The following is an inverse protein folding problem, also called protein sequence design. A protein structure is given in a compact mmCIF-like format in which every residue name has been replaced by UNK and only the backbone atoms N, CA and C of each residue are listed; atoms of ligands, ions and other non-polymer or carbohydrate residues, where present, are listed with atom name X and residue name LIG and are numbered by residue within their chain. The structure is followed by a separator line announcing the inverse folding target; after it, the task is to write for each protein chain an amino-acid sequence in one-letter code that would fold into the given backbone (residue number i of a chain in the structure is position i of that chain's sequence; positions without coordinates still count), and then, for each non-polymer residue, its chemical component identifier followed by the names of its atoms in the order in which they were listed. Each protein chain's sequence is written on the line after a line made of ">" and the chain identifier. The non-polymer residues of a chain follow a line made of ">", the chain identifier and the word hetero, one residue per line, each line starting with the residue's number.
data_IF_300422354245
#
_entry.id   IF_300422354245
#
_cell.length_a   1.000
_cell.length_b   1.000
_cell.length_c   1.000
_cell.angle_alpha   90.00
_cell.angle_beta   90.00
_cell.angle_gamma   90.00
#
_symmetry.space_group_name_H-M   'P 1'
#
loop_
_entity.id
_entity.type
_entity.pdbx_description
1 polymer ?
#
# COMPACT_ATOMS: atom_id res chain seq x y z
N UNK A 1 -37.63 47.99 19.57
CA UNK A 1 -37.72 46.61 19.09
C UNK A 1 -37.75 46.04 17.77
N UNK A 2 -37.02 45.55 16.84
CA UNK A 2 -35.97 44.87 17.15
C UNK A 2 -34.89 45.03 15.80
N UNK A 3 -33.73 45.53 15.96
CA UNK A 3 -32.42 44.88 15.11
C UNK A 3 -32.43 45.13 14.04
N UNK A 4 -31.87 46.61 13.22
CA UNK A 4 -30.36 47.12 13.30
C UNK A 4 -29.16 45.85 13.20
N UNK A 5 -29.55 44.80 12.69
CA UNK A 5 -29.16 43.52 11.85
C UNK A 5 -28.32 43.51 10.71
N UNK A 6 -29.39 44.47 10.19
CA UNK A 6 -29.16 44.18 8.45
C UNK A 6 -28.21 45.08 7.35
N UNK A 7 -27.23 46.18 8.28
CA UNK A 7 -25.97 46.70 7.61
C UNK A 7 -24.99 46.50 7.96
N UNK A 8 -24.87 45.25 8.98
CA UNK A 8 -23.65 44.59 9.19
C UNK A 8 -22.85 43.31 8.20
N UNK A 9 -23.69 42.91 7.05
CA UNK A 9 -23.18 41.90 6.28
C UNK A 9 -22.74 42.13 5.08
N UNK A 10 -22.83 43.46 4.28
CA UNK A 10 -22.56 43.97 3.23
C UNK A 10 -20.83 43.97 2.90
N UNK A 11 -20.44 44.46 4.28
CA UNK A 11 -19.09 45.37 4.44
C UNK A 11 -17.56 43.85 4.70
N UNK A 12 -18.12 42.54 4.71
CA UNK A 12 -17.23 41.64 4.54
C UNK A 12 -16.59 41.03 3.56
N UNK A 13 -16.47 41.38 2.16
CA UNK A 13 -16.66 40.44 1.50
C UNK A 13 -15.43 41.12 0.33
N UNK A 14 -14.66 42.17 0.89
CA UNK A 14 -13.88 43.14 -0.05
C UNK A 14 -12.32 43.41 0.61
N UNK A 15 -12.22 41.86 1.55
CA UNK A 15 -10.78 42.39 1.98
C UNK A 15 -9.41 41.16 1.73
N UNK A 16 -9.44 39.94 0.94
CA UNK A 16 -8.55 39.40 0.90
C UNK A 16 -7.88 39.60 -0.09
N UNK A 17 -7.78 40.60 -0.84
CA UNK A 17 -7.00 40.41 -2.01
C UNK A 17 -5.82 41.74 -2.27
N UNK A 18 -4.35 41.02 -2.16
CA UNK A 18 -3.51 42.30 -2.05
C UNK A 18 -2.43 42.65 -0.95
N UNK A 19 -2.08 41.51 -0.31
CA UNK A 19 -0.86 41.32 0.20
C UNK A 19 0.59 40.79 -0.30
N UNK A 20 0.73 41.13 -1.44
CA UNK A 20 2.34 40.34 -2.08
C UNK A 20 3.36 40.65 -0.48
N UNK A 21 3.19 40.11 0.27
CA UNK A 21 4.29 40.22 0.78
C UNK A 21 5.62 39.43 0.38
N UNK A 22 6.50 40.68 0.06
CA UNK A 22 7.69 40.88 -0.21
C UNK A 22 8.44 39.40 0.69
N UNK A 23 8.71 37.82 0.28
CA UNK A 23 9.39 36.73 1.10
C UNK A 23 11.19 38.01 0.77
N UNK A 24 11.35 37.84 1.85
CA UNK A 24 13.00 38.76 2.37
C UNK A 24 13.64 37.05 1.66
N UNK A 25 14.60 37.83 0.75
CA UNK A 25 14.96 36.90 0.23
C UNK A 25 16.51 36.05 1.12
N UNK A 26 16.36 34.84 1.40
CA UNK A 26 16.27 33.99 2.85
C UNK A 26 18.26 34.01 1.72
N UNK A 27 18.92 34.85 2.58
CA UNK A 27 20.64 35.41 2.49
C UNK A 27 21.05 34.24 3.51
N UNK A 28 21.35 32.85 2.69
CA UNK A 28 22.16 31.75 3.87
C UNK A 28 23.30 32.55 3.96
N UNK A 29 23.69 32.92 5.16
CA UNK A 29 24.58 33.18 5.67
C UNK A 29 25.07 31.71 6.35
N UNK A 30 25.76 31.20 5.66
CA UNK A 30 26.91 30.30 6.51
C UNK A 30 27.48 30.70 7.65
N UNK A 31 26.97 29.68 8.69
CA UNK A 31 27.92 29.67 10.11
C UNK A 31 27.16 29.24 10.90
N UNK A 32 26.76 28.05 11.45
CA UNK A 32 26.60 27.53 11.80
C UNK A 32 27.07 25.46 11.14
N UNK A 33 28.82 25.23 11.53
CA UNK A 33 29.31 24.32 11.69
C UNK A 33 28.93 23.31 13.01
N UNK A 34 27.46 23.02 12.70
CA UNK A 34 27.37 21.73 13.77
C UNK A 34 27.58 20.55 13.15
N UNK A 35 28.72 19.74 13.28
CA UNK A 35 28.97 18.56 12.39
C UNK A 35 27.75 17.53 13.37
N UNK A 36 26.65 16.91 12.32
CA UNK A 36 25.90 16.32 12.27
C UNK A 36 25.72 15.44 11.06
N UNK A 37 26.32 15.24 10.41
CA UNK A 37 27.13 14.68 9.42
C UNK A 37 27.74 13.31 9.80
N UNK A 38 27.24 12.67 10.38
CA UNK A 38 27.79 11.63 10.92
C UNK A 38 26.88 10.76 12.00
N UNK A 39 26.11 10.62 11.26
CA UNK A 39 24.79 9.58 11.99
C UNK A 39 24.91 8.86 11.19
N UNK A 40 25.19 7.57 10.77
CA UNK A 40 25.51 6.24 10.32
C UNK A 40 23.89 6.23 9.23
N UNK A 41 24.38 7.05 8.74
CA UNK A 41 23.12 6.80 6.75
C UNK A 41 22.95 5.19 6.66
N UNK A 42 22.11 4.18 6.90
CA UNK A 42 22.74 2.62 5.97
C UNK A 42 22.55 2.72 5.06
N UNK A 43 23.87 2.05 4.88
CA UNK A 43 24.05 1.76 3.40
C UNK A 43 23.33 1.50 2.71
N UNK A 44 22.85 1.33 1.57
CA UNK A 44 22.33 0.82 0.66
C UNK A 44 22.71 -0.76 0.66
N UNK A 45 22.19 -1.80 1.30
CA UNK A 45 22.76 -3.24 0.99
C UNK A 45 22.90 -3.72 -0.33
N UNK A 46 23.99 -3.81 -0.83
CA UNK A 46 24.33 -4.73 -2.35
C UNK A 46 23.43 -5.64 -2.57
N UNK A 47 22.89 -6.43 -1.01
CA UNK A 47 22.26 -7.41 -1.13
C UNK A 47 20.70 -7.20 -1.50
N UNK A 48 20.41 -7.90 -2.61
CA UNK A 48 19.17 -7.69 -3.09
C UNK A 48 18.12 -8.39 -1.88
N UNK A 49 17.04 -7.42 -1.73
CA UNK A 49 16.16 -8.20 -0.43
C UNK A 49 15.68 -9.76 -0.67
N UNK A 50 15.89 -10.45 0.28
CA UNK A 50 15.06 -11.50 0.20
C UNK A 50 13.47 -11.41 -0.55
N UNK A 51 13.49 -12.49 -1.16
CA UNK A 51 12.26 -12.99 -1.89
C UNK A 51 10.88 -12.89 -0.52
N UNK A 52 9.85 -12.41 -1.01
CA UNK A 52 8.91 -12.20 -0.15
C UNK A 52 7.76 -13.70 -0.58
N UNK A 53 8.17 -14.47 0.67
CA UNK A 53 6.94 -15.61 1.00
C UNK A 53 5.90 -15.36 1.64
N UNK A 54 4.80 -16.29 1.08
CA UNK A 54 3.42 -15.89 1.91
C UNK A 54 3.54 -16.98 2.93
N UNK A 55 2.68 -16.48 3.51
CA UNK A 55 2.14 -17.19 5.07
C UNK A 55 0.86 -17.50 6.00
N UNK A 56 0.64 -17.96 6.27
CA UNK A 56 -0.20 -18.18 7.24
C UNK A 56 -1.00 -16.97 7.90
N UNK A 57 -2.50 -16.73 7.20
CA UNK A 57 -2.76 -15.89 7.42
C UNK A 57 -2.91 -14.33 6.94
N UNK A 58 -2.32 -14.48 5.82
CA UNK A 58 -2.29 -13.13 4.69
C UNK A 58 -3.19 -13.44 3.52
N UNK A 59 -3.58 -12.20 2.90
CA UNK A 59 -5.17 -11.92 2.78
C UNK A 59 -4.68 -11.97 1.40
N UNK A 60 -4.95 -12.66 0.01
CA UNK A 60 -4.53 -12.41 -1.12
C UNK A 60 -6.12 -11.90 -1.91
N UNK A 61 -5.88 -10.73 -2.72
CA UNK A 61 -6.64 -10.67 -4.02
C UNK A 61 -6.69 -11.40 -4.81
N UNK A 62 -7.62 -12.65 -5.41
CA UNK A 62 -7.55 -13.29 -6.32
C UNK A 62 -8.39 -12.44 -7.20
N UNK A 63 -8.00 -12.69 -8.67
CA UNK A 63 -8.42 -12.83 -10.03
C UNK A 63 -8.44 -13.20 -11.07
N UNK A 64 -9.27 -13.95 -11.67
CA UNK A 64 -8.70 -14.49 -13.03
C UNK A 64 -8.95 -13.57 -14.33
N UNK A 65 -8.44 -13.21 -14.93
CA UNK A 65 -8.10 -12.50 -16.16
C UNK A 65 -9.11 -13.17 -17.14
N UNK A 66 -9.83 -12.01 -17.66
CA UNK A 66 -10.91 -12.75 -18.81
C UNK A 66 -12.38 -12.90 -18.04
N UNK A 67 -12.61 -13.48 -16.76
CA UNK A 67 -13.82 -13.99 -16.21
C UNK A 67 -14.20 -12.77 -15.32
N UNK A 68 -15.13 -12.32 -15.68
CA UNK A 68 -16.13 -11.22 -14.51
C UNK A 68 -16.18 -12.56 -13.41
N UNK A 69 -16.65 -11.39 -12.48
CA UNK A 69 -17.01 -12.15 -10.94
C UNK A 69 -16.01 -13.38 -10.34
N UNK A 70 -15.11 -13.49 -10.57
CA UNK A 70 -13.91 -14.38 -10.18
C UNK A 70 -13.00 -13.61 -9.11
N UNK A 71 -13.37 -12.11 -8.77
CA UNK A 71 -12.52 -11.47 -7.98
C UNK A 71 -12.99 -11.82 -6.27
N UNK A 72 -11.89 -12.38 -5.79
CA UNK A 72 -12.16 -12.85 -4.27
C UNK A 72 -11.02 -12.45 -3.41
N UNK A 73 -11.75 -12.24 -2.08
CA UNK A 73 -10.27 -12.34 -1.15
C UNK A 73 -9.87 -13.72 -0.36
N UNK A 74 -9.04 -13.89 -0.44
CA UNK A 74 -9.08 -15.40 0.08
C UNK A 74 -7.84 -15.34 1.21
N UNK A 75 -8.13 -15.53 2.53
CA UNK A 75 -6.99 -15.72 3.67
C UNK A 75 -5.93 -16.78 3.18
N UNK A 76 -5.19 -17.34 3.62
CA UNK A 76 -4.50 -18.29 4.02
C UNK A 76 -4.74 -18.97 4.91
N UNK A 77 -5.34 -20.06 5.10
CA UNK A 77 -5.39 -21.03 6.23
C UNK A 77 -4.20 -20.99 7.16
N UNK A 78 -4.85 -21.95 8.58
CA UNK A 78 -3.56 -21.80 9.50
C UNK A 78 -3.02 -23.28 8.80
N UNK A 79 -3.54 -23.84 8.26
CA UNK A 79 -2.60 -24.85 7.36
C UNK A 79 -1.67 -24.49 6.22
N UNK A 80 -1.80 -23.78 5.82
CA UNK A 80 -0.72 -22.60 4.98
C UNK A 80 -1.42 -22.97 3.51
N UNK A 81 -2.71 -23.49 3.56
CA UNK A 81 -3.12 -23.71 2.07
C UNK A 81 -4.15 -23.13 1.83
N UNK A 82 -4.19 -22.17 0.87
CA UNK A 82 -5.16 -20.99 -0.10
C UNK A 82 -6.41 -21.56 -1.01
N UNK A 83 -7.72 -21.62 -0.19
CA UNK A 83 -9.16 -21.74 -0.58
C UNK A 83 -9.66 -21.39 -1.61
N UNK A 84 -9.56 -21.15 -3.45
CA UNK A 84 -10.40 -20.23 -3.73
C UNK A 84 -10.88 -21.12 -4.88
N UNK A 85 -12.09 -20.46 -4.87
CA UNK A 85 -13.63 -21.16 -5.75
C UNK A 85 -13.70 -22.38 -5.90
N UNK A 86 -13.47 -23.42 -6.68
CA UNK A 86 -13.69 -24.89 -6.79
C UNK A 86 -12.85 -25.99 -6.74
N UNK A 87 -11.70 -25.27 -6.05
CA UNK A 87 -10.46 -25.86 -5.97
C UNK A 87 -10.37 -26.32 -4.56
N UNK A 88 -9.76 -27.83 -4.58
CA UNK A 88 -9.52 -28.39 -3.45
C UNK A 88 -8.72 -27.98 -2.14
N UNK A 89 -8.37 -26.76 -2.44
CA UNK A 89 -6.80 -25.83 -2.10
C UNK A 89 -5.44 -25.64 -2.96
N UNK A 90 -4.95 -24.70 -2.71
CA UNK A 90 -3.25 -24.65 -3.18
C UNK A 90 -2.51 -24.60 -2.12
N UNK A 91 -1.19 -24.64 -2.04
CA UNK A 91 -0.52 -24.51 -1.10
C UNK A 91 0.19 -23.66 -1.14
N UNK A 92 0.14 -22.47 -0.16
CA UNK A 92 0.36 -21.06 -0.61
C UNK A 92 1.64 -20.69 0.75
N UNK A 93 1.69 -20.99 1.90
CA UNK A 93 2.78 -21.13 2.89
C UNK A 93 4.25 -21.47 2.16
N UNK A 94 4.76 -20.63 2.21
CA UNK A 94 6.70 -20.68 1.51
C UNK A 94 6.55 -20.26 0.05
N UNK A 95 5.46 -19.99 -0.29
CA UNK A 95 5.17 -20.08 -2.16
C UNK A 95 5.72 -18.15 -2.24
N UNK A 96 6.24 -17.82 -3.43
CA UNK A 96 6.22 -16.48 -3.68
C UNK A 96 4.54 -16.51 -4.36
N UNK A 97 4.21 -15.21 -4.85
CA UNK A 97 3.30 -14.52 -5.30
C UNK A 97 3.46 -15.44 -6.91
N UNK A 98 4.46 -15.40 -7.95
CA UNK A 98 4.27 -15.63 -8.85
C UNK A 98 4.19 -16.99 -8.92
N UNK A 99 4.72 -18.13 -7.77
CA UNK A 99 4.39 -19.19 -7.94
C UNK A 99 3.21 -19.66 -7.48
N UNK A 100 2.81 -19.15 -6.58
CA UNK A 100 1.41 -19.66 -6.16
C UNK A 100 -0.02 -19.32 -7.14
N UNK A 101 0.53 -18.35 -8.02
CA UNK A 101 -0.56 -17.62 -9.24
C UNK A 101 -0.07 -18.79 -10.70
N UNK A 102 0.99 -19.46 -10.76
CA UNK A 102 1.23 -20.82 -11.70
C UNK A 102 0.80 -21.75 -11.20
N UNK A 103 0.65 -22.03 -9.70
CA UNK A 103 0.07 -23.27 -8.83
C UNK A 103 -1.55 -23.05 -9.19
N UNK A 104 -1.88 -22.02 -8.49
CA UNK A 104 -3.36 -21.84 -8.80
C UNK A 104 -3.63 -21.89 -10.40
N UNK A 105 -2.89 -21.20 -11.55
CA UNK A 105 -3.64 -21.68 -12.39
C UNK A 105 -3.54 -23.19 -13.08
N UNK A 106 -2.32 -23.98 -12.93
CA UNK A 106 -2.73 -25.71 -13.21
C UNK A 106 -4.02 -26.07 -12.11
N UNK A 107 -4.83 -25.81 -11.04
CA UNK A 107 -5.72 -25.97 -10.20
C UNK A 107 -6.54 -25.71 -11.05
N UNK A 108 -6.93 -24.63 -11.31
CA UNK A 108 -8.02 -23.77 -12.30
C UNK A 108 -8.26 -24.54 -13.30
N UNK A 109 -7.49 -25.48 -14.26
CA UNK A 109 -7.55 -25.66 -15.40
C UNK A 109 -8.87 -26.89 -15.54
N UNK A 110 -8.85 -27.43 -14.19
CA UNK A 110 -9.78 -28.47 -14.30
C UNK A 110 -11.43 -27.88 -14.96
N UNK A 111 -11.56 -26.54 -14.27
CA UNK A 111 -12.68 -25.74 -14.26
C UNK A 111 -12.86 -24.15 -15.02
N UNK A 112 -11.87 -23.76 -15.50
CA UNK A 112 -11.69 -22.79 -16.50
C UNK A 112 -10.80 -23.33 -17.85
N UNK A 113 -11.09 -23.03 -19.18
CA UNK A 113 -10.26 -22.43 -20.50
C UNK A 113 -9.12 -21.72 -20.31
N UNK A 114 -8.04 -21.87 -20.09
CA UNK A 114 -6.89 -21.24 -19.99
C UNK A 114 -6.54 -19.68 -18.86
N UNK A 115 -6.69 -20.54 -17.58
CA UNK A 115 -6.87 -19.49 -16.25
C UNK A 115 -5.51 -19.04 -16.51
N UNK A 116 -5.61 -17.52 -16.53
CA UNK A 116 -4.70 -16.40 -16.24
C UNK A 116 -5.13 -15.88 -14.68
N UNK A 117 -4.65 -16.30 -13.32
CA UNK A 117 -4.59 -15.61 -12.30
C UNK A 117 -3.99 -14.71 -12.07
N UNK A 118 -4.04 -13.66 -11.98
CA UNK A 118 -3.84 -12.47 -10.63
C UNK A 118 -3.78 -12.12 -9.50
N UNK A 119 -2.70 -12.61 -8.47
CA UNK A 119 -2.68 -12.92 -7.27
C UNK A 119 -2.14 -11.85 -6.65
N UNK A 120 -2.54 -11.00 -5.90
CA UNK A 120 -2.26 -9.75 -4.98
C UNK A 120 -2.49 -9.45 -3.66
N UNK A 121 -1.32 -9.41 -2.83
CA UNK A 121 -1.56 -9.33 -1.43
C UNK A 121 -2.51 -7.70 -1.28
N UNK A 122 -3.61 -8.64 -0.74
CA UNK A 122 -4.42 -7.32 0.41
C UNK A 122 -3.67 -6.74 1.67
N UNK A 123 -3.72 -7.82 2.36
CA UNK A 123 -3.05 -7.42 3.69
C UNK A 123 -2.03 -8.76 3.70
N UNK A 124 -0.78 -8.19 4.46
CA UNK A 124 0.55 -9.48 4.71
C UNK A 124 0.21 -9.27 6.27
N UNK A 125 0.25 -10.25 7.18
CA UNK A 125 0.07 -10.71 8.51
C UNK A 125 1.31 -11.27 9.33
N UNK A 126 1.92 -12.07 7.75
CA UNK A 126 2.98 -13.24 8.26
C UNK A 126 4.46 -12.25 8.69
N UNK A 127 4.80 -10.99 8.34
CA UNK A 127 5.64 -10.62 8.71
C UNK A 127 5.82 -9.04 9.42
N UNK A 128 5.88 -8.95 10.24
CA UNK A 128 5.95 -7.94 11.18
C UNK A 128 7.41 -7.11 11.44
N UNK A 129 7.54 -5.60 11.10
CA UNK A 129 8.84 -5.16 11.29
C UNK A 129 8.46 -3.96 12.58
N UNK A 130 9.30 -3.95 13.76
CA UNK A 130 8.78 -2.52 14.54
C UNK A 130 10.35 -1.52 14.16
N UNK A 131 10.38 -0.65 13.37
CA UNK A 131 10.82 0.68 13.39
C UNK A 131 11.15 1.27 14.99
N UNK A 132 12.56 0.97 15.19
CA UNK A 132 13.05 1.34 16.80
C UNK A 132 13.30 3.06 16.35
N UNK A 133 13.27 3.90 17.12
CA UNK A 133 13.28 5.42 16.58
C UNK A 133 14.21 5.77 18.24
#
# INVERSE_FOLDING_TARGET
>A
MRIAAVICCVAILAGCFGRTDRLPSYRSTLAVEADLRDVDRPQPTDTPPPAMTLGPGDVLDIQVAGIAGTRERCPIGVDGMLYYGPTDGVRAAGHTLDEIADDLGVALRAWYREPRPAVVPAVLLSRAATVLG
#
